data_IF_470512371397
#
_entry.id   IF_470512371397
#
_cell.length_a   1.000
_cell.length_b   1.000
_cell.length_c   1.000
_cell.angle_alpha   90.00
_cell.angle_beta   90.00
_cell.angle_gamma   90.00
#
_symmetry.space_group_name_H-M   'P 1'
#
loop_
_entity.id
_entity.type
_entity.pdbx_description
1 polymer ?
#
# COMPACT_ATOMS: atom_id res chain seq x y z
N UNK A 1 -6.45 6.14 35.71
CA UNK A 1 -6.30 4.86 36.09
C UNK A 1 -4.54 4.30 35.55
N UNK A 2 -3.90 4.75 35.01
CA UNK A 2 -2.29 4.16 34.82
C UNK A 2 -2.14 3.20 33.97
N UNK A 3 -3.82 2.86 33.28
CA UNK A 3 -4.04 2.09 31.75
C UNK A 3 -3.53 2.97 30.31
N UNK A 4 -3.21 1.96 29.63
CA UNK A 4 -3.09 2.14 27.99
C UNK A 4 -3.70 2.68 27.13
N UNK A 5 -3.85 3.99 26.70
CA UNK A 5 -4.95 4.64 25.28
C UNK A 5 -4.47 3.97 24.44
N UNK A 6 -5.47 3.26 23.31
CA UNK A 6 -5.55 2.48 22.42
C UNK A 6 -6.60 3.43 21.06
N UNK A 7 -5.61 3.34 20.50
CA UNK A 7 -6.22 4.28 19.19
C UNK A 7 -7.81 3.63 18.21
N UNK A 8 -8.88 3.98 18.63
CA UNK A 8 -10.04 3.98 18.10
C UNK A 8 -10.34 4.13 16.95
N UNK A 9 -10.20 5.64 16.25
CA UNK A 9 -10.00 6.02 15.17
C UNK A 9 -9.18 6.95 14.84
N UNK A 10 -8.91 7.30 13.51
CA UNK A 10 -8.52 8.44 13.00
C UNK A 10 -8.99 9.12 11.87
N UNK A 11 -9.17 10.44 11.57
CA UNK A 11 -10.07 11.00 10.80
C UNK A 11 -9.65 12.56 10.38
N UNK A 12 -9.08 12.19 8.77
CA UNK A 12 -8.66 14.02 8.42
C UNK A 12 -9.59 15.27 8.80
N UNK A 13 -8.44 16.19 8.85
CA UNK A 13 -9.46 17.14 9.48
C UNK A 13 -8.54 18.50 8.92
N UNK A 14 -9.18 19.46 9.04
CA UNK A 14 -8.69 20.52 8.77
C UNK A 14 -8.27 21.72 9.60
N UNK A 15 -7.45 22.19 10.24
CA UNK A 15 -7.41 22.84 11.22
C UNK A 15 -8.23 24.39 10.64
N UNK A 16 -8.38 25.24 12.03
CA UNK A 16 -8.82 26.51 11.87
C UNK A 16 -8.17 27.85 11.01
N UNK A 17 -6.60 26.93 10.84
CA UNK A 17 -6.25 28.01 10.00
C UNK A 17 -6.03 27.02 8.11
N UNK A 18 -6.91 26.14 8.07
CA UNK A 18 -6.86 25.33 6.92
C UNK A 18 -5.90 24.14 6.70
N UNK A 19 -5.01 24.27 7.56
CA UNK A 19 -3.84 23.16 7.29
C UNK A 19 -4.38 21.82 7.60
N UNK A 20 -4.40 20.39 6.75
CA UNK A 20 -4.12 19.42 7.07
C UNK A 20 -4.31 18.59 8.42
N UNK A 21 -4.61 17.95 9.27
CA UNK A 21 -4.51 17.76 10.81
C UNK A 21 -4.96 16.05 10.52
N UNK A 22 -5.29 15.29 11.70
CA UNK A 22 -5.68 14.62 12.10
C UNK A 22 -6.00 14.43 13.33
N UNK A 23 -7.33 13.88 13.90
CA UNK A 23 -8.29 14.06 14.27
C UNK A 23 -7.82 12.41 14.86
N UNK A 24 -7.27 11.91 15.79
CA UNK A 24 -6.79 11.23 16.55
C UNK A 24 -7.56 10.45 18.13
N UNK A 25 -8.42 9.84 18.07
CA UNK A 25 -9.01 9.10 19.50
C UNK A 25 -8.98 7.75 19.60
N UNK A 26 -8.69 8.15 21.09
CA UNK A 26 -8.06 6.92 21.59
C UNK A 26 -9.17 6.59 22.85
N UNK A 27 -8.94 5.51 23.66
CA UNK A 27 -9.93 5.28 24.38
C UNK A 27 -8.62 4.31 25.40
N UNK A 28 -9.23 4.26 26.85
CA UNK A 28 -8.41 3.66 27.65
C UNK A 28 -9.31 2.28 28.01
N UNK A 29 -9.44 1.02 27.97
CA UNK A 29 -9.90 -0.27 27.72
C UNK A 29 -10.28 0.14 29.34
N UNK A 30 -9.97 -0.04 30.47
CA UNK A 30 -9.82 -0.16 32.12
C UNK A 30 -11.21 0.68 32.30
N UNK A 31 -10.73 2.34 31.89
CA UNK A 31 -11.96 2.77 32.64
C UNK A 31 -12.80 3.41 31.80
N UNK A 32 -12.78 3.07 30.36
CA UNK A 32 -13.72 3.87 29.45
C UNK A 32 -13.33 5.34 28.79
N UNK A 33 -12.31 6.08 29.57
CA UNK A 33 -11.94 7.29 29.20
C UNK A 33 -11.82 7.52 27.97
N UNK A 34 -12.26 8.54 26.98
CA UNK A 34 -11.67 8.72 25.83
C UNK A 34 -11.34 10.19 25.35
N UNK A 35 -9.94 10.20 24.59
CA UNK A 35 -9.78 11.21 24.47
C UNK A 35 -9.45 11.42 22.86
N UNK A 36 -9.77 13.21 22.16
CA UNK A 36 -9.30 13.06 21.10
C UNK A 36 -8.35 14.50 20.85
N UNK A 37 -7.63 14.03 19.80
CA UNK A 37 -6.42 15.16 19.97
C UNK A 37 -6.07 15.18 18.34
N UNK A 38 -6.19 16.79 17.73
CA UNK A 38 -5.82 16.87 16.64
C UNK A 38 -4.22 17.10 16.66
N UNK A 39 -3.63 16.58 15.27
CA UNK A 39 -2.13 16.43 15.21
C UNK A 39 -1.84 16.35 13.84
N UNK A 40 -0.78 17.40 13.77
CA UNK A 40 -0.25 17.95 12.04
C UNK A 40 0.38 16.36 11.99
N UNK A 41 -0.15 16.20 10.25
CA UNK A 41 -0.06 14.73 9.48
C UNK A 41 1.10 14.37 9.76
N UNK A 42 2.38 14.79 9.89
CA UNK A 42 3.73 14.28 10.15
C UNK A 42 4.15 13.51 11.34
N UNK A 43 2.87 13.47 12.14
CA UNK A 43 2.95 13.27 13.57
C UNK A 43 2.24 12.26 13.85
N UNK A 44 1.26 11.88 13.58
CA UNK A 44 0.16 11.12 13.48
C UNK A 44 0.47 9.47 13.81
N UNK A 45 1.60 9.28 13.34
CA UNK A 45 2.28 7.57 12.90
C UNK A 45 3.24 7.38 14.52
N UNK A 46 3.29 8.44 15.45
CA UNK A 46 3.95 8.60 16.44
C UNK A 46 2.61 7.67 17.43
N UNK A 47 1.96 8.82 17.18
CA UNK A 47 0.42 8.70 18.51
C UNK A 47 -0.47 7.22 18.09
N UNK A 48 -0.56 6.95 16.64
CA UNK A 48 -1.23 5.32 16.63
C UNK A 48 -0.70 4.24 17.45
N UNK A 49 -0.92 3.49 18.10
CA UNK A 49 -0.42 2.35 18.20
C UNK A 49 -0.44 0.98 17.75
N UNK A 50 -1.22 1.04 16.59
CA UNK A 50 -1.88 0.01 15.36
C UNK A 50 -1.93 0.55 13.78
N UNK A 51 -1.96 -0.05 12.72
CA UNK A 51 -2.72 0.53 11.70
C UNK A 51 -3.78 0.48 11.85
N UNK A 52 -4.31 1.75 11.28
CA UNK A 52 -5.59 2.32 11.30
C UNK A 52 -5.67 2.63 9.75
N UNK A 53 -7.34 2.18 9.33
CA UNK A 53 -7.76 2.75 8.03
C UNK A 53 -8.47 4.04 8.33
N UNK A 54 -8.60 4.65 7.48
CA UNK A 54 -9.03 5.95 7.49
C UNK A 54 -10.92 5.39 6.86
N UNK A 55 -11.96 6.06 7.31
CA UNK A 55 -13.59 5.95 6.63
C UNK A 55 -13.00 5.85 5.07
N UNK A 56 -12.49 6.96 4.72
CA UNK A 56 -12.57 6.89 3.33
C UNK A 56 -11.98 5.66 2.58
N UNK A 57 -10.45 4.96 3.36
CA UNK A 57 -10.03 3.44 2.88
C UNK A 57 -10.61 2.76 3.05
N UNK A 58 -11.73 2.71 4.02
CA UNK A 58 -12.59 1.42 4.73
C UNK A 58 -13.48 1.64 2.69
N UNK A 59 -14.51 2.99 2.85
CA UNK A 59 -15.76 2.58 2.00
C UNK A 59 -14.87 2.44 0.62
N UNK A 60 -13.20 2.72 0.40
CA UNK A 60 -13.01 2.11 -0.93
C UNK A 60 -12.88 0.33 -1.02
N UNK A 61 -12.53 -0.24 0.12
CA UNK A 61 -11.97 -1.28 0.40
C UNK A 61 -13.92 -2.33 0.18
N UNK A 62 -14.56 -1.41 0.78
CA UNK A 62 -16.12 -1.64 0.60
C UNK A 62 -16.43 -2.36 -0.63
N UNK A 63 -16.00 -1.30 -1.86
CA UNK A 63 -16.21 -1.46 -3.17
C UNK A 63 -15.59 -2.67 -3.90
N UNK A 64 -14.26 -3.21 -2.84
CA UNK A 64 -13.49 -4.29 -3.99
C UNK A 64 -14.82 -5.80 -3.94
N UNK A 65 -14.24 -6.22 -4.69
CA UNK A 65 -15.04 -7.95 -4.35
C UNK A 65 -14.83 -8.92 -3.21
N UNK A 66 -15.21 -9.35 -2.64
CA UNK A 66 -14.99 -9.93 -1.49
C UNK A 66 -13.63 -10.93 -1.42
N UNK A 67 -13.79 -11.61 -2.79
CA UNK A 67 -12.50 -12.35 -2.66
C UNK A 67 -11.43 -11.76 -2.79
N UNK A 68 -10.99 -10.90 -3.16
CA UNK A 68 -10.13 -10.15 -3.74
C UNK A 68 -9.69 -8.67 -2.27
N UNK A 69 -10.52 -8.45 -1.38
CA UNK A 69 -10.22 -7.84 0.20
C UNK A 69 -8.66 -8.14 1.00
N UNK A 70 -8.75 -9.30 1.28
CA UNK A 70 -7.84 -9.85 1.95
C UNK A 70 -6.50 -10.09 1.59
N UNK A 71 -6.19 -10.17 -0.38
CA UNK A 71 -4.95 -9.45 -0.58
C UNK A 71 -4.87 -8.40 -0.96
N UNK A 72 -6.22 -7.44 -1.31
CA UNK A 72 -5.51 -5.92 -1.25
C UNK A 72 -5.08 -5.23 0.40
N UNK A 73 -6.09 -5.92 1.08
CA UNK A 73 -5.56 -5.31 2.34
C UNK A 73 -4.41 -5.49 2.62
N UNK A 74 -3.58 -7.16 2.68
CA UNK A 74 -2.28 -7.71 2.64
C UNK A 74 -1.40 -6.89 2.27
N UNK A 75 -1.59 -6.42 0.81
CA UNK A 75 -0.70 -5.86 -0.28
C UNK A 75 -0.57 -4.11 0.26
N UNK A 76 -1.80 -3.45 0.84
CA UNK A 76 -1.43 -1.64 1.37
C UNK A 76 -0.76 -1.81 2.78
N UNK A 77 -1.86 -2.94 3.35
CA UNK A 77 -0.88 -3.01 4.83
C UNK A 77 0.48 -3.76 4.93
N UNK A 78 1.39 -4.38 3.88
CA UNK A 78 2.58 -4.52 4.03
C UNK A 78 3.37 -3.06 3.00
N UNK A 79 2.61 -2.60 2.39
CA UNK A 79 3.14 -0.95 1.81
C UNK A 79 3.31 0.04 2.91
N UNK A 80 2.35 0.10 3.97
CA UNK A 80 2.13 0.99 4.90
C UNK A 80 2.73 1.04 6.18
N UNK A 81 3.68 -0.98 6.36
CA UNK A 81 4.53 -1.14 7.15
C UNK A 81 5.90 -0.86 6.67
N UNK A 82 6.35 -0.94 5.24
CA UNK A 82 7.16 -0.45 4.56
C UNK A 82 7.51 1.18 4.74
N UNK A 83 6.92 1.61 4.44
CA UNK A 83 6.74 3.02 4.66
C UNK A 83 7.18 3.66 6.36
N UNK A 84 7.14 2.83 7.53
CA UNK A 84 6.62 2.94 8.80
C UNK A 84 5.47 3.93 8.87
N UNK A 85 4.47 4.07 8.00
CA UNK A 85 2.98 4.57 8.45
C UNK A 85 2.33 3.65 9.01
N UNK A 86 1.58 3.86 10.02
CA UNK A 86 0.20 3.51 10.19
C UNK A 86 -1.15 3.74 10.39
N UNK A 87 -1.06 5.03 9.30
CA UNK A 87 -2.37 5.19 9.15
C UNK A 87 -2.71 5.28 7.61
N UNK A 88 -3.54 4.69 7.06
CA UNK A 88 -3.89 3.81 5.73
C UNK A 88 -4.98 4.78 5.62
N UNK A 89 -4.91 5.76 4.21
CA UNK A 89 -5.68 6.71 3.20
C UNK A 89 -6.15 6.21 2.00
N UNK A 90 -6.95 7.05 1.81
CA UNK A 90 -6.86 6.48 0.31
C UNK A 90 -6.42 6.31 -0.64
N UNK A 91 -5.28 7.84 -0.66
CA UNK A 91 -4.37 7.76 -1.55
C UNK A 91 -3.21 6.94 -1.32
N UNK A 92 -2.73 6.80 -0.20
CA UNK A 92 -1.69 5.25 0.52
C UNK A 92 -2.39 3.69 -0.52
N UNK A 93 -3.38 3.20 -0.64
CA UNK A 93 -4.43 2.62 -1.35
C UNK A 93 -4.13 2.75 -2.61
N UNK A 94 -3.71 3.63 -3.10
CA UNK A 94 -3.56 4.03 -4.71
C UNK A 94 -2.20 3.90 -4.58
N UNK A 95 -1.08 4.62 -4.11
CA UNK A 95 -0.02 4.41 -4.26
C UNK A 95 0.32 2.78 -4.42
N UNK A 96 -0.54 2.13 -2.85
CA UNK A 96 0.57 0.35 -3.23
C UNK A 96 -0.70 0.16 -4.23
N UNK A 97 -1.05 0.12 -5.13
CA UNK A 97 -1.68 -0.10 -6.31
C UNK A 97 -1.00 0.10 -7.74
N UNK A 98 -0.03 1.11 -7.66
CA UNK A 98 0.68 1.58 -8.83
C UNK A 98 2.02 1.19 -8.99
N UNK A 99 2.56 0.22 -7.63
CA UNK A 99 3.06 0.16 -7.42
C UNK A 99 4.87 1.05 -6.98
N UNK A 100 3.96 1.56 -6.77
CA UNK A 100 5.24 2.63 -5.91
C UNK A 100 6.34 2.16 -4.87
N UNK A 101 6.47 0.74 -4.65
CA UNK A 101 7.23 0.18 -3.94
C UNK A 101 8.68 0.01 -4.63
N UNK A 102 8.72 0.14 -5.92
CA UNK A 102 10.46 -0.27 -6.79
C UNK A 102 10.16 0.72 -7.65
N UNK A 103 10.98 1.69 -7.83
CA UNK A 103 10.86 2.31 -8.75
C UNK A 103 11.18 1.47 -9.73
N UNK A 104 11.24 2.44 -11.12
CA UNK A 104 11.09 2.00 -12.94
C UNK A 104 12.80 2.60 -13.37
N UNK A 105 13.27 1.67 -13.97
CA UNK A 105 14.41 2.33 -14.34
C UNK A 105 13.62 3.10 -15.60
N UNK A 106 14.14 4.13 -16.30
CA UNK A 106 13.48 5.08 -17.71
C UNK A 106 13.57 4.20 -19.13
N UNK A 107 14.19 3.40 -19.35
CA UNK A 107 14.47 2.36 -20.12
C UNK A 107 13.63 0.80 -19.77
N UNK A 108 13.33 0.52 -18.68
CA UNK A 108 12.57 -0.11 -18.61
C UNK A 108 10.84 0.00 -18.75
N UNK A 109 10.90 1.69 -18.25
CA UNK A 109 9.36 1.62 -18.01
C UNK A 109 9.43 2.04 -19.68
N UNK A 110 9.93 2.52 -21.15
CA UNK A 110 9.62 3.03 -22.22
C UNK A 110 9.41 1.39 -22.81
N UNK A 111 10.40 0.30 -22.24
CA UNK A 111 10.32 -1.16 -22.68
C UNK A 111 8.62 -1.85 -22.40
N UNK A 112 8.14 -1.18 -21.30
CA UNK A 112 6.90 -1.92 -20.71
C UNK A 112 5.58 -0.88 -21.53
N UNK A 113 6.23 0.25 -21.94
CA UNK A 113 4.89 1.22 -22.93
C UNK A 113 5.08 0.32 -24.21
N UNK A 114 5.98 -0.58 -24.93
CA UNK A 114 5.82 -1.18 -26.19
C UNK A 114 4.93 -2.61 -25.85
N UNK A 115 4.68 -3.00 -24.99
CA UNK A 115 3.94 -4.66 -24.45
C UNK A 115 2.52 -3.85 -24.78
N UNK A 116 1.89 -4.84 -25.97
CA UNK A 116 0.14 -4.18 -26.11
C UNK A 116 -0.42 -4.52 -24.63
N UNK A 117 -1.44 -3.51 -24.41
CA UNK A 117 -2.46 -3.44 -23.24
C UNK A 117 -3.07 -4.09 -22.73
N UNK A 118 -3.42 -5.08 -22.94
CA UNK A 118 -3.81 -6.29 -22.02
C UNK A 118 -2.78 -6.95 -21.17
N UNK A 119 -2.01 -6.92 -22.04
CA UNK A 119 -0.49 -7.54 -21.19
C UNK A 119 0.52 -6.89 -20.21
N UNK A 120 0.03 -5.63 -20.69
CA UNK A 120 1.27 -4.88 -20.21
C UNK A 120 0.92 -4.21 -18.21
N UNK A 121 -0.47 -4.39 -17.89
CA UNK A 121 -0.89 -4.71 -16.71
C UNK A 121 -0.37 -5.78 -15.50
N UNK A 122 -0.66 -7.26 -16.39
CA UNK A 122 0.10 -8.16 -15.74
C UNK A 122 1.31 -7.94 -16.02
N UNK A 123 2.63 -7.69 -16.86
CA UNK A 123 3.87 -7.24 -16.71
C UNK A 123 4.07 -6.31 -15.86
N UNK A 124 3.69 -5.50 -15.58
CA UNK A 124 3.73 -4.58 -14.71
C UNK A 124 3.94 -5.17 -13.13
N UNK A 125 2.82 -5.75 -12.62
CA UNK A 125 2.61 -6.50 -11.73
C UNK A 125 3.19 -7.60 -11.44
N UNK A 126 3.73 -8.27 -12.44
CA UNK A 126 4.56 -9.66 -11.87
C UNK A 126 6.38 -8.73 -11.80
N UNK A 127 7.05 -8.02 -13.05
CA UNK A 127 7.82 -7.46 -12.38
C UNK A 127 8.28 -6.74 -11.27
N UNK A 128 7.34 -5.69 -10.65
CA UNK A 128 7.30 -5.28 -9.37
C UNK A 128 7.56 -6.23 -8.73
N UNK A 129 6.71 -7.44 -8.55
CA UNK A 129 7.08 -8.50 -7.49
C UNK A 129 7.98 -9.14 -6.91
N UNK A 130 8.37 -9.48 -8.41
CA UNK A 130 9.88 -10.10 -8.50
C UNK A 130 11.11 -9.05 -8.08
N UNK A 131 10.76 -8.00 -8.70
CA UNK A 131 11.88 -7.29 -7.67
C UNK A 131 11.52 -6.78 -5.85
N UNK A 132 10.44 -6.85 -5.79
CA UNK A 132 10.14 -6.84 -4.13
C UNK A 132 10.51 -8.05 -3.64
N UNK A 133 10.37 -9.75 -4.37
CA UNK A 133 10.62 -10.90 -3.46
C UNK A 133 12.05 -10.95 -3.35
N UNK A 134 12.92 -10.26 -4.18
CA UNK A 134 14.16 -10.37 -4.48
C UNK A 134 14.95 -9.04 -4.13
N UNK A 135 14.29 -8.21 -3.15
CA UNK A 135 14.66 -7.25 -2.53
C UNK A 135 15.42 -5.91 -3.29
N UNK A 136 14.85 -6.24 -4.64
CA UNK A 136 15.33 -4.92 -5.64
C UNK A 136 14.88 -3.62 -5.25
N UNK A 137 15.82 -2.84 -5.58
CA UNK A 137 14.89 -1.04 -5.28
C UNK A 137 14.57 -0.35 -6.46
N UNK A 138 14.32 -1.00 -7.59
CA UNK A 138 14.27 -0.59 -9.27
C UNK A 138 13.65 -1.59 -10.37
N UNK A 139 12.49 -1.71 -10.78
CA UNK A 139 12.62 -2.70 -12.17
C UNK A 139 13.65 -2.18 -12.93
N UNK A 140 14.35 -3.51 -13.75
CA UNK A 140 15.53 -2.63 -14.21
C UNK A 140 15.09 -3.63 -15.67
N UNK A 141 15.71 -3.35 -17.15
CA UNK A 141 15.97 -4.15 -18.70
C UNK A 141 15.89 -5.43 -17.66
N UNK A 142 17.60 -5.84 -16.84
CA UNK A 142 18.05 -7.05 -16.71
C UNK A 142 16.82 -7.90 -15.90
N UNK A 143 16.42 -7.42 -15.20
CA UNK A 143 14.86 -7.69 -14.45
C UNK A 143 14.32 -8.50 -15.78
N UNK A 144 13.51 -7.59 -16.28
CA UNK A 144 12.72 -7.37 -17.33
C UNK A 144 12.62 -9.13 -18.46
N UNK A 145 14.11 -8.98 -18.87
CA UNK A 145 14.68 -9.91 -19.92
C UNK A 145 14.21 -11.60 -19.20
N UNK A 146 15.08 -11.14 -17.67
CA UNK A 146 14.75 -12.44 -17.03
C UNK A 146 13.42 -13.09 -16.95
N UNK A 147 12.62 -12.25 -16.65
CA UNK A 147 11.52 -12.71 -16.21
C UNK A 147 10.50 -13.15 -17.77
N UNK A 148 11.08 -12.10 -18.04
CA UNK A 148 10.80 -12.50 -19.74
C UNK A 148 10.54 -14.08 -20.10
N UNK A 149 12.16 -14.12 -20.02
CA UNK A 149 12.92 -16.24 -20.33
C UNK A 149 12.37 -16.96 -19.62
N UNK A 150 11.75 -16.37 -18.51
CA UNK A 150 11.15 -17.37 -17.74
C UNK A 150 10.18 -18.24 -17.86
N UNK A 151 9.05 -17.23 -18.48
CA UNK A 151 7.75 -17.18 -18.68
C UNK A 151 7.71 -18.20 -20.41
N UNK A 152 8.55 -17.32 -20.91
CA UNK A 152 8.62 -18.09 -22.57
C UNK A 152 9.55 -19.32 -22.09
N UNK A 153 10.43 -19.73 -21.37
CA UNK A 153 10.79 -21.11 -21.19
C UNK A 153 9.97 -21.91 -20.86
N UNK A 154 8.23 -21.39 -19.70
CA UNK A 154 7.68 -22.49 -19.42
C UNK A 154 6.52 -22.44 -20.30
N UNK A 155 6.57 -21.99 -21.70
CA UNK A 155 5.81 -21.87 -22.18
C UNK A 155 5.95 -23.27 -23.32
N UNK A 156 7.65 -23.54 -24.16
CA UNK A 156 8.21 -24.12 -24.85
C UNK A 156 7.87 -25.35 -24.42
N UNK A 157 8.25 -25.59 -22.42
CA UNK A 157 8.13 -26.95 -21.78
C UNK A 157 6.33 -27.40 -22.28
N UNK A 158 5.13 -26.72 -22.10
CA UNK A 158 3.87 -27.13 -22.31
C UNK A 158 3.71 -27.32 -24.10
N UNK A 159 4.21 -26.94 -24.59
CA UNK A 159 4.21 -27.68 -26.18
C UNK A 159 4.92 -28.87 -26.47
N UNK A 160 5.48 -29.69 -25.57
CA UNK A 160 6.21 -30.82 -25.77
C UNK A 160 5.77 -32.03 -25.12
N UNK A 161 4.29 -31.61 -24.34
CA UNK A 161 3.95 -32.67 -23.59
C UNK A 161 2.32 -32.71 -24.51
#
# INVERSE_FOLDING_TARGET
CGGWMHTEGVEGRLSREGDATWFVRSECRPCRWVVGVDVPVGQVDGLVDRLMWTDDARHRLDRVPPYAVPVLRELVEGFARARRQRVITYDLIDQAKTGDMVAWDPDAEQRLANVPAPVRAMARVELERTAVDRGERSVTVALMEEVKARYFGMAAQRDDA
#
